data_IF_143108073540
#
_entry.id   IF_143108073540
#
_cell.length_a   1.000
_cell.length_b   1.000
_cell.length_c   1.000
_cell.angle_alpha   90.00
_cell.angle_beta   90.00
_cell.angle_gamma   90.00
#
_symmetry.space_group_name_H-M   'P 1'
#
loop_
_entity.id
_entity.type
_entity.pdbx_description
1 polymer ?
#
# COMPACT_ATOMS: atom_id res chain seq x y z
N UNK A 1 -27.73 0.17 -26.96
CA UNK A 1 -27.55 1.38 -26.43
C UNK A 1 -28.20 1.63 -25.00
N UNK A 2 -28.92 0.59 -23.94
CA UNK A 2 -28.87 1.29 -22.71
C UNK A 2 -27.10 0.73 -21.91
N UNK A 3 -26.26 -0.69 -22.59
CA UNK A 3 -24.78 -0.47 -21.94
C UNK A 3 -24.52 0.10 -22.14
N UNK A 4 -24.70 0.87 -23.44
CA UNK A 4 -23.54 1.78 -23.77
C UNK A 4 -23.54 2.97 -22.73
N UNK A 5 -24.66 3.34 -22.67
CA UNK A 5 -25.00 5.05 -21.82
C UNK A 5 -24.65 4.43 -20.10
N UNK A 6 -24.54 3.07 -19.49
CA UNK A 6 -24.24 2.77 -18.77
C UNK A 6 -23.11 3.06 -18.28
N UNK A 7 -22.10 2.40 -19.17
CA UNK A 7 -20.64 2.78 -19.35
C UNK A 7 -20.00 4.30 -19.91
N UNK A 8 -20.62 5.29 -20.27
CA UNK A 8 -21.04 6.46 -20.17
C UNK A 8 -20.94 7.05 -18.60
N UNK A 9 -21.88 6.88 -17.73
CA UNK A 9 -22.42 7.18 -16.62
C UNK A 9 -21.29 6.49 -15.73
N UNK A 10 -20.82 5.26 -16.00
CA UNK A 10 -19.92 4.63 -14.97
C UNK A 10 -18.28 5.12 -15.43
N UNK A 11 -18.25 5.85 -16.87
CA UNK A 11 -16.66 6.51 -17.15
C UNK A 11 -17.03 8.05 -16.44
N UNK A 12 -18.07 9.14 -16.38
CA UNK A 12 -18.21 10.24 -16.06
C UNK A 12 -18.07 10.18 -14.41
N UNK A 13 -18.55 8.88 -13.69
CA UNK A 13 -18.53 9.03 -12.85
C UNK A 13 -17.24 8.37 -11.76
N UNK A 14 -16.60 7.83 -12.72
CA UNK A 14 -15.26 7.61 -12.60
C UNK A 14 -14.07 8.70 -13.08
N UNK A 15 -14.60 9.27 -14.15
CA UNK A 15 -13.77 10.95 -14.07
C UNK A 15 -13.91 12.03 -13.07
N UNK A 16 -15.40 12.08 -12.47
CA UNK A 16 -15.31 12.97 -11.50
C UNK A 16 -14.52 12.59 -10.43
N UNK A 17 -14.48 11.06 -9.91
CA UNK A 17 -13.87 10.55 -9.13
C UNK A 17 -12.07 11.03 -9.37
N UNK A 18 -11.32 10.33 -10.36
CA UNK A 18 -10.39 10.82 -10.52
C UNK A 18 -9.98 12.45 -10.45
N UNK A 19 -10.80 13.82 -11.10
CA UNK A 19 -10.30 14.74 -11.19
C UNK A 19 -10.28 15.62 -9.49
N UNK A 20 -11.01 14.92 -8.95
CA UNK A 20 -10.96 14.77 -7.12
C UNK A 20 -9.69 13.94 -6.33
N UNK A 21 -9.10 13.05 -7.08
CA UNK A 21 -7.61 13.23 -6.32
C UNK A 21 -6.89 13.55 -6.36
N UNK A 22 -6.26 14.50 -6.79
CA UNK A 22 -5.35 15.46 -6.73
C UNK A 22 -5.19 15.91 -5.13
N UNK A 23 -6.33 16.38 -5.10
CA UNK A 23 -7.12 16.72 -3.70
C UNK A 23 -7.20 15.88 -2.84
N UNK A 24 -8.01 14.63 -2.67
CA UNK A 24 -7.99 13.41 -1.81
C UNK A 24 -7.04 12.96 -1.43
N UNK A 25 -6.22 12.21 -2.30
CA UNK A 25 -4.96 11.93 -2.06
C UNK A 25 -4.01 12.44 -1.21
N UNK A 26 -3.24 13.25 -1.28
CA UNK A 26 -2.58 14.23 -0.23
C UNK A 26 -3.22 14.34 1.24
N UNK A 27 -4.78 14.72 0.97
CA UNK A 27 -5.51 15.08 2.07
C UNK A 27 -5.48 13.35 2.94
N UNK A 28 -5.85 12.48 2.35
CA UNK A 28 -5.75 11.10 2.65
C UNK A 28 -4.63 10.65 3.20
N UNK A 29 -3.10 10.60 2.49
CA UNK A 29 -2.11 10.96 2.84
C UNK A 29 -1.68 11.05 4.20
N UNK A 30 -1.92 12.09 4.01
CA UNK A 30 -1.40 13.40 5.56
C UNK A 30 -1.88 12.66 6.24
N UNK A 31 -3.64 12.17 6.52
CA UNK A 31 -4.45 11.74 7.39
C UNK A 31 -3.98 10.32 8.03
N UNK A 32 -3.24 9.64 7.04
CA UNK A 32 -2.73 8.21 7.45
C UNK A 32 -1.50 8.42 8.46
N UNK A 33 -0.52 9.71 7.66
CA UNK A 33 1.00 9.77 8.22
C UNK A 33 0.51 10.15 9.74
N UNK A 34 -0.06 10.80 9.79
CA UNK A 34 -0.25 12.00 11.39
C UNK A 34 -1.20 10.76 12.79
N UNK A 35 -2.41 10.60 11.80
CA UNK A 35 -3.36 9.77 13.09
C UNK A 35 -3.75 8.19 12.42
N UNK A 36 -2.56 7.28 12.39
CA UNK A 36 -3.18 5.88 11.44
C UNK A 36 -4.08 5.06 12.12
N UNK A 37 -4.26 5.09 13.43
CA UNK A 37 -4.86 4.73 14.27
C UNK A 37 -6.46 5.34 14.25
N UNK A 38 -6.56 6.40 14.06
CA UNK A 38 -8.18 7.11 13.45
C UNK A 38 -8.50 6.44 11.91
N UNK A 39 -7.43 6.44 11.21
CA UNK A 39 -8.27 6.66 9.83
C UNK A 39 -8.11 4.56 9.82
N UNK A 40 -7.80 3.77 10.66
CA UNK A 40 -8.22 2.63 11.09
C UNK A 40 -9.28 2.28 11.09
N UNK A 41 -9.50 3.12 12.28
CA UNK A 41 -11.22 3.09 13.41
C UNK A 41 -12.07 3.50 12.30
N UNK A 42 -11.71 4.90 11.62
CA UNK A 42 -12.52 5.44 10.38
C UNK A 42 -13.06 4.34 9.24
N UNK A 43 -11.50 3.18 8.94
CA UNK A 43 -12.13 2.53 7.85
C UNK A 43 -12.84 1.34 8.32
N UNK A 44 -13.14 0.73 9.71
CA UNK A 44 -13.99 0.04 9.81
C UNK A 44 -15.16 0.42 9.95
N UNK A 45 -15.58 1.49 10.65
CA UNK A 45 -16.78 2.00 10.84
C UNK A 45 -17.34 2.35 9.14
N UNK A 46 -16.57 2.88 7.76
CA UNK A 46 -17.10 2.39 7.01
C UNK A 46 -17.21 1.69 6.03
N UNK A 47 -16.60 0.09 7.10
CA UNK A 47 -17.07 -0.92 5.75
C UNK A 47 -18.75 -1.49 6.47
N UNK A 48 -18.55 -0.91 7.77
CA UNK A 48 -20.17 -1.32 8.02
C UNK A 48 -21.38 -0.16 7.12
N UNK A 49 -21.01 0.84 6.54
CA UNK A 49 -22.04 1.22 5.97
C UNK A 49 -22.27 0.43 4.94
N UNK A 50 -23.68 1.30 4.02
CA UNK A 50 -23.88 0.73 2.62
C UNK A 50 -22.79 1.04 1.45
N UNK A 51 -22.68 0.13 0.47
CA UNK A 51 -22.02 -0.05 -0.44
C UNK A 51 -21.56 1.53 -1.08
N UNK A 52 -22.99 2.22 -1.30
CA UNK A 52 -22.81 3.30 -2.04
C UNK A 52 -22.15 4.67 -1.21
N UNK A 53 -22.34 4.65 -0.18
CA UNK A 53 -21.69 5.58 0.68
C UNK A 53 -20.36 5.03 1.30
N UNK A 54 -19.77 3.93 1.34
CA UNK A 54 -18.33 4.06 1.99
C UNK A 54 -16.97 4.98 1.03
N UNK A 55 -16.59 5.07 1.77
CA UNK A 55 -15.47 5.75 1.49
C UNK A 55 -15.70 7.36 0.62
N UNK A 56 -16.61 7.76 1.09
CA UNK A 56 -17.29 9.16 0.82
C UNK A 56 -16.40 10.17 0.83
N UNK A 57 -15.83 10.37 1.98
CA UNK A 57 -14.55 11.11 2.07
C UNK A 57 -12.87 11.16 2.28
N UNK A 58 -12.70 9.96 1.47
CA UNK A 58 -11.23 9.60 1.34
C UNK A 58 -11.64 8.31 0.14
N UNK A 59 -10.27 8.53 -0.37
CA UNK A 59 -9.67 7.13 -1.64
C UNK A 59 -9.84 6.43 -1.15
N UNK A 60 -10.61 4.98 -1.60
CA UNK A 60 -11.01 3.50 -1.00
C UNK A 60 -9.53 2.78 -1.21
N UNK A 61 -9.53 2.25 -0.02
CA UNK A 61 -7.98 2.07 0.54
C UNK A 61 -6.92 0.98 -0.22
N UNK A 62 -7.54 0.32 -1.18
CA UNK A 62 -6.28 -0.66 -2.15
C UNK A 62 -6.50 0.12 -2.96
N UNK A 63 -7.00 1.21 -3.57
CA UNK A 63 -6.94 2.42 -4.39
C UNK A 63 -6.22 3.54 -3.94
N UNK A 64 -5.64 3.71 -2.67
CA UNK A 64 -4.70 4.56 -1.96
C UNK A 64 -3.00 3.89 -1.94
N UNK A 65 -3.15 2.59 -1.62
CA UNK A 65 -2.02 2.02 -2.29
C UNK A 65 -1.39 1.92 -3.35
N UNK A 66 -2.28 1.58 -4.15
CA UNK A 66 -2.11 1.23 -6.20
C UNK A 66 -2.07 2.50 -6.23
N UNK A 67 -2.42 4.06 -5.86
CA UNK A 67 -1.94 5.19 -6.89
C UNK A 67 -0.65 5.49 -5.55
N UNK A 68 -0.46 5.17 -4.83
CA UNK A 68 0.68 5.49 -3.92
C UNK A 68 1.75 5.14 -4.51
N UNK A 69 1.62 3.60 -5.31
CA UNK A 69 2.69 2.87 -5.65
C UNK A 69 3.18 3.76 -7.18
N UNK A 70 1.97 3.98 -8.07
CA UNK A 70 1.65 4.51 -9.25
C UNK A 70 2.46 5.87 -9.07
N UNK A 71 2.37 7.04 -8.45
CA UNK A 71 2.64 7.89 -8.24
C UNK A 71 4.24 8.19 -7.78
N UNK A 72 4.54 7.21 -6.66
CA UNK A 72 5.64 7.13 -6.17
C UNK A 72 6.86 6.69 -7.87
N UNK A 73 6.32 5.58 -8.28
CA UNK A 73 7.20 5.32 -10.25
C UNK A 73 6.83 6.22 -11.10
N UNK A 74 5.92 7.41 -11.23
CA UNK A 74 6.22 8.30 -12.27
C UNK A 74 6.52 9.56 -11.91
N UNK A 75 7.25 10.03 -10.37
CA UNK A 75 8.27 10.38 -10.17
C UNK A 75 9.44 10.47 -10.47
N UNK A 76 9.73 9.40 -10.33
CA UNK A 76 10.69 8.36 -10.82
C UNK A 76 11.47 8.75 -12.40
N UNK A 77 10.34 8.26 -13.09
CA UNK A 77 10.01 8.20 -14.40
C UNK A 77 10.63 10.14 -14.75
N UNK A 78 9.91 11.12 -14.10
CA UNK A 78 10.59 12.67 -14.57
C UNK A 78 12.12 13.08 -14.26
N UNK A 79 12.77 11.98 -13.99
CA UNK A 79 14.00 12.13 -13.76
C UNK A 79 14.87 12.65 -15.04
N UNK A 80 16.01 13.09 -15.94
CA UNK A 80 16.00 13.52 -16.63
C UNK A 80 17.24 12.62 -17.05
N UNK A 81 18.03 12.13 -16.89
CA UNK A 81 18.74 10.78 -17.05
C UNK A 81 18.33 9.20 -16.72
N UNK A 82 17.19 8.68 -16.77
CA UNK A 82 16.33 7.32 -16.78
C UNK A 82 15.53 7.46 -17.77
N UNK A 83 15.86 6.49 -19.11
CA UNK A 83 14.68 6.27 -19.70
C UNK A 83 13.71 5.24 -19.15
N UNK A 84 12.11 5.91 -19.97
CA UNK A 84 11.47 5.34 -19.55
C UNK A 84 11.31 4.06 -19.43
N UNK A 85 10.51 3.22 -18.69
CA UNK A 85 10.13 1.83 -18.58
C UNK A 85 9.16 1.20 -19.32
N UNK A 86 8.82 2.23 -20.59
CA UNK A 86 7.53 1.85 -21.23
C UNK A 86 8.72 2.05 -22.63
N UNK A 87 9.67 2.97 -22.66
CA UNK A 87 10.71 2.51 -24.15
C UNK A 87 11.92 0.99 -23.55
N UNK A 88 12.05 0.89 -22.45
CA UNK A 88 13.35 -0.15 -21.75
C UNK A 88 12.75 -1.25 -21.32
N UNK A 89 11.27 -1.46 -22.17
CA UNK A 89 10.30 -2.65 -22.13
C UNK A 89 10.58 -3.63 -20.39
N UNK A 90 10.60 -2.67 -19.57
CA UNK A 90 11.18 -2.83 -17.86
C UNK A 90 9.41 -3.02 -17.14
N UNK A 91 8.34 -2.53 -17.86
CA UNK A 91 7.18 -2.26 -17.53
C UNK A 91 6.99 -3.67 -16.29
N UNK A 92 6.86 -4.83 -16.65
CA UNK A 92 6.30 -6.34 -16.37
C UNK A 92 7.33 -5.84 -15.12
N UNK A 93 8.04 -6.17 -15.27
CA UNK A 93 9.15 -6.01 -14.04
C UNK A 93 9.09 -5.01 -12.79
N UNK A 94 8.66 -3.74 -13.15
CA UNK A 94 8.56 -2.67 -12.41
C UNK A 94 6.64 -3.08 -11.83
N UNK A 95 5.64 -3.66 -12.45
CA UNK A 95 4.66 -4.22 -12.18
C UNK A 95 5.03 -5.46 -11.02
N UNK A 96 5.43 -6.01 -11.20
CA UNK A 96 5.51 -7.28 -10.09
C UNK A 96 6.51 -6.73 -8.78
N UNK A 97 7.42 -5.71 -8.99
CA UNK A 97 8.03 -5.33 -7.82
C UNK A 97 6.84 -3.93 -7.36
N UNK A 98 6.28 -3.44 -7.82
CA UNK A 98 5.06 -2.79 -7.64
C UNK A 98 3.62 -3.53 -6.98
N UNK A 99 3.51 -4.54 -6.90
CA UNK A 99 2.70 -5.38 -6.26
C UNK A 99 3.06 -6.47 -4.93
N UNK A 100 4.85 -6.29 -5.27
CA UNK A 100 5.21 -6.71 -4.02
C UNK A 100 5.24 -5.51 -2.41
N UNK A 101 5.30 -4.41 -2.93
CA UNK A 101 4.63 -3.95 -1.94
C UNK A 101 3.40 -3.96 -1.25
N UNK A 102 2.22 -4.49 -2.04
CA UNK A 102 0.71 -5.18 -1.65
C UNK A 102 1.24 -6.14 -0.39
N UNK A 103 2.16 -6.87 -0.25
CA UNK A 103 2.83 -8.00 0.72
C UNK A 103 2.90 -7.49 2.08
N UNK A 104 3.30 -5.57 2.21
CA UNK A 104 2.93 -5.20 3.47
C UNK A 104 1.80 -4.80 3.59
N UNK A 105 0.95 -4.27 3.05
CA UNK A 105 -0.65 -4.61 3.64
C UNK A 105 -1.14 -6.21 4.13
N UNK A 106 -0.90 -7.01 2.65
CA UNK A 106 -1.19 -8.37 2.98
C UNK A 106 -0.75 -9.28 4.39
N UNK A 107 0.15 -9.60 4.80
CA UNK A 107 1.10 -10.18 5.86
C UNK A 107 0.49 -9.82 6.90
N UNK A 108 0.15 -8.73 7.60
CA UNK A 108 -0.17 -8.24 8.76
C UNK A 108 -1.41 -8.20 9.01
N UNK A 109 -2.75 -8.34 7.78
CA UNK A 109 -3.84 -8.36 7.64
C UNK A 109 -3.98 -9.91 7.60
N UNK A 110 -3.43 -10.68 7.22
CA UNK A 110 -3.48 -12.12 7.73
C UNK A 110 -3.09 -12.74 9.00
N UNK A 111 -2.13 -12.16 9.91
CA UNK A 111 -1.79 -11.69 11.09
C UNK A 111 -3.23 -11.62 11.79
N UNK A 112 -3.52 -11.04 11.73
CA UNK A 112 -4.52 -10.34 12.32
C UNK A 112 -5.86 -10.91 12.11
N UNK A 113 -5.85 -11.96 11.21
CA UNK A 113 -6.63 -12.62 11.29
C UNK A 113 -6.83 -14.33 12.17
N UNK A 114 -5.25 -14.28 11.79
CA UNK A 114 -4.65 -15.61 12.56
C UNK A 114 -4.99 -15.43 14.15
N UNK A 115 -4.37 -14.13 14.73
CA UNK A 115 -4.58 -14.17 16.28
C UNK A 115 -6.20 -14.00 16.78
N UNK A 116 -6.79 -14.13 15.61
CA UNK A 116 -8.19 -13.72 16.08
C UNK A 116 -9.18 -14.74 15.83
N UNK A 117 -8.35 -16.14 15.30
CA UNK A 117 -8.71 -17.87 14.95
C UNK A 117 -9.68 -17.32 14.10
N UNK A 118 -10.18 -16.42 13.18
CA UNK A 118 -10.90 -16.32 12.17
C UNK A 118 -10.30 -16.99 10.69
N UNK A 119 -10.98 -17.92 10.09
CA UNK A 119 -10.73 -18.63 8.56
C UNK A 119 -10.23 -17.64 8.44
N UNK A 120 -9.39 -17.56 6.80
CA UNK A 120 -8.99 -17.12 6.02
C UNK A 120 -10.04 -17.29 5.15
N UNK A 121 -11.50 -15.88 5.07
CA UNK A 121 -11.92 -16.13 3.65
C UNK A 121 -11.76 -14.59 3.23
N UNK A 122 -12.37 -13.90 1.94
CA UNK A 122 -12.31 -13.21 1.47
C UNK A 122 -13.03 -11.84 2.27
N UNK A 123 -14.07 -12.29 2.64
CA UNK A 123 -15.02 -11.29 3.46
C UNK A 123 -14.62 -11.20 5.06
N UNK A 124 -13.45 -12.48 5.82
CA UNK A 124 -12.97 -12.20 6.97
C UNK A 124 -12.00 -10.85 6.73
N UNK A 125 -10.97 -11.30 5.55
CA UNK A 125 -10.02 -10.61 5.54
C UNK A 125 -9.97 -9.45 4.58
N UNK A 126 -11.27 -8.51 4.18
CA UNK A 126 -11.08 -7.81 3.94
C UNK A 126 -11.05 -5.97 4.43
N UNK A 127 -11.78 -5.92 6.16
CA UNK A 127 -11.23 -5.05 6.77
C UNK A 127 -10.02 -5.23 7.18
N UNK A 128 -8.95 -6.08 7.75
CA UNK A 128 -7.98 -5.76 7.95
C UNK A 128 -6.78 -5.71 7.11
N UNK A 129 -7.49 -6.09 5.49
CA UNK A 129 -6.85 -5.77 4.53
C UNK A 129 -6.91 -4.28 4.34
N UNK A 130 -8.22 -3.36 3.75
CA UNK A 130 -8.36 -2.54 4.07
C UNK A 130 -7.45 -1.40 4.99
N UNK A 131 -7.70 -1.80 6.41
CA UNK A 131 -6.95 -1.25 7.37
C UNK A 131 -5.22 -0.77 6.58
N UNK A 132 -4.71 -2.24 6.35
CA UNK A 132 -3.20 -2.22 6.18
C UNK A 132 -2.95 -1.95 5.16
N UNK A 133 -3.92 -1.65 3.62
CA UNK A 133 -3.80 -0.59 2.41
C UNK A 133 -3.36 0.75 3.01
N UNK A 134 -4.26 1.10 3.86
CA UNK A 134 -3.84 2.69 4.31
C UNK A 134 -2.28 2.95 4.86
N UNK A 135 -2.12 2.00 5.93
CA UNK A 135 -0.84 2.23 6.42
C UNK A 135 1.10 1.58 5.14
N UNK A 136 0.08 0.81 4.60
CA UNK A 136 0.82 0.48 3.77
C UNK A 136 2.04 1.34 2.74
N UNK A 137 0.53 2.93 2.33
CA UNK A 137 0.40 3.77 1.17
C UNK A 137 1.41 4.59 1.74
N UNK A 138 1.73 5.50 2.66
CA UNK A 138 3.39 5.98 2.77
C UNK A 138 4.35 4.99 2.54
N UNK A 139 4.33 4.24 3.31
CA UNK A 139 5.53 3.38 3.47
C UNK A 139 6.12 2.97 2.10
N UNK A 140 5.17 2.69 0.99
CA UNK A 140 5.95 2.11 -0.22
C UNK A 140 6.06 3.03 -0.90
N UNK A 141 5.53 4.64 -1.17
CA UNK A 141 5.96 5.70 -1.91
C UNK A 141 7.53 6.28 -0.96
N UNK A 142 8.46 6.26 0.51
CA UNK A 142 9.31 6.43 0.97
C UNK A 142 10.08 4.98 0.23
N UNK A 143 10.03 4.12 0.43
CA UNK A 143 10.25 2.83 0.01
C UNK A 143 10.83 2.94 -1.85
N UNK A 144 10.03 3.45 -2.58
CA UNK A 144 10.45 3.48 -3.94
C UNK A 144 11.20 4.87 -4.04
N UNK A 145 11.38 5.77 -3.09
CA UNK A 145 11.34 6.66 -3.36
C UNK A 145 12.88 7.12 -3.31
N UNK A 146 13.59 6.41 -1.85
CA UNK A 146 14.25 5.52 -1.35
C UNK A 146 15.65 4.63 -2.24
N UNK A 147 14.91 4.02 -3.10
CA UNK A 147 15.48 3.00 -3.67
C UNK A 147 15.63 3.54 -5.25
N UNK A 148 14.85 5.00 -5.79
CA UNK A 148 15.28 5.78 -6.78
C UNK A 148 16.97 6.91 -5.97
N UNK A 149 16.45 7.43 -4.72
CA UNK A 149 17.85 8.12 -4.42
C UNK A 149 18.65 7.25 -4.04
N UNK A 150 18.86 5.79 -3.67
CA UNK A 150 20.31 5.17 -3.80
C UNK A 150 21.10 4.70 -4.98
N UNK A 151 20.65 5.26 -6.04
CA UNK A 151 21.25 5.70 -7.09
C UNK A 151 22.29 6.71 -6.93
N UNK A 152 21.98 7.79 -6.29
CA UNK A 152 22.56 8.95 -6.11
C UNK A 152 22.95 9.30 -4.89
N UNK A 153 22.21 8.95 -3.64
CA UNK A 153 22.89 8.99 -2.19
C UNK A 153 22.41 8.03 -1.18
N UNK A 154 23.43 6.77 -1.17
CA UNK A 154 22.97 5.84 -0.29
C UNK A 154 22.98 5.83 0.71
N UNK A 155 23.20 6.70 1.68
CA UNK A 155 23.15 7.34 3.20
C UNK A 155 21.66 8.03 3.06
N UNK A 156 21.59 8.86 2.08
CA UNK A 156 20.16 9.30 2.83
C UNK A 156 19.21 8.81 1.91
N UNK A 157 19.42 7.50 1.08
CA UNK A 157 18.17 6.40 0.79
C UNK A 157 18.23 5.44 1.88
N UNK A 158 19.24 5.08 2.66
CA UNK A 158 18.93 4.02 3.84
C UNK A 158 18.58 5.30 5.20
N UNK A 159 18.46 6.05 5.41
CA UNK A 159 17.90 7.34 6.23
C UNK A 159 16.50 7.08 6.56
N UNK A 160 15.84 7.48 5.19
CA UNK A 160 14.60 7.57 4.43
C UNK A 160 14.15 6.23 5.03
N UNK A 161 14.67 5.03 4.39
CA UNK A 161 14.22 3.89 4.01
C UNK A 161 13.79 3.54 5.92
N UNK A 162 14.84 3.36 7.11
CA UNK A 162 14.73 3.30 8.33
C UNK A 162 13.72 4.21 9.17
N UNK A 163 13.48 5.32 8.53
CA UNK A 163 12.52 6.20 9.27
C UNK A 163 11.19 5.97 8.56
N UNK A 164 11.15 5.37 7.73
CA UNK A 164 9.71 4.80 7.24
C UNK A 164 9.49 3.34 7.92
N UNK A 165 10.37 2.42 8.18
CA UNK A 165 10.14 1.29 8.78
C UNK A 165 9.46 1.33 10.10
N UNK A 166 10.47 2.23 11.06
CA UNK A 166 10.30 2.80 12.22
C UNK A 166 8.74 3.01 12.58
N UNK A 167 8.21 4.13 11.74
CA UNK A 167 7.00 4.89 11.11
C UNK A 167 5.88 3.60 11.28
N UNK A 168 6.53 2.94 10.04
CA UNK A 168 5.23 1.94 10.03
C UNK A 168 5.00 0.79 10.83
N UNK A 169 6.49 0.20 11.89
CA UNK A 169 6.34 -0.69 12.74
C UNK A 169 6.20 0.00 13.65
N UNK A 170 6.26 0.71 14.38
CA UNK A 170 4.98 1.54 15.50
C UNK A 170 3.57 1.98 15.46
N UNK A 171 3.21 2.29 14.03
CA UNK A 171 1.82 2.58 13.96
C UNK A 171 1.62 1.08 13.63
N UNK A 172 1.64 -0.15 13.51
CA UNK A 172 1.68 -1.70 13.27
C UNK A 172 0.98 -2.45 14.67
N UNK A 173 2.43 -1.87 15.41
CA UNK A 173 2.36 -2.22 16.78
C UNK A 173 1.08 -1.27 17.45
N UNK A 174 1.19 -0.50 17.75
CA UNK A 174 -0.18 0.55 17.82
C UNK A 174 -0.99 -0.19 17.60
N UNK A 175 -1.61 -0.55 16.18
CA UNK A 175 -3.22 -1.02 15.96
C UNK A 175 -3.12 -2.49 16.24
N UNK A 176 -2.04 -2.96 16.56
CA UNK A 176 -2.25 -4.47 17.35
C UNK A 176 -2.58 -4.29 18.71
N UNK A 177 -2.35 -3.69 19.26
CA UNK A 177 -2.37 -3.64 20.52
C UNK A 177 -3.82 -2.76 20.62
N UNK A 178 -4.54 -2.03 19.88
CA UNK A 178 -6.11 -1.22 19.81
C UNK A 178 -7.08 -2.41 19.57
N UNK A 179 -6.84 -2.83 18.50
CA UNK A 179 -7.45 -3.59 17.49
C UNK A 179 -7.74 -5.33 17.93
N UNK A 180 -6.53 -5.65 18.90
CA UNK A 180 -6.65 -7.54 19.38
C UNK A 180 -6.30 -7.45 20.66
N UNK A 181 -6.42 -6.19 21.56
CA UNK A 181 -5.66 -6.24 23.08
C UNK A 181 -4.84 -6.41 23.54
N UNK A 182 -3.86 -6.93 22.18
CA UNK A 182 -2.96 -7.66 22.81
C UNK A 182 -1.50 -6.80 23.74
N UNK A 183 -0.72 -7.61 24.43
CA UNK A 183 0.25 -6.57 25.35
C UNK A 183 1.20 -6.22 24.26
N UNK A 184 2.19 -4.62 24.71
CA UNK A 184 3.24 -4.74 23.88
C UNK A 184 4.57 -5.99 23.22
N UNK A 185 4.81 -7.04 24.28
CA UNK A 185 5.49 -8.09 23.39
C UNK A 185 5.03 -8.46 22.28
N UNK A 186 4.02 -9.36 22.68
CA UNK A 186 3.27 -10.03 21.07
C UNK A 186 2.80 -9.25 20.24
N UNK A 187 2.43 -8.17 20.29
CA UNK A 187 2.22 -7.15 19.03
C UNK A 187 3.77 -7.25 18.45
N UNK A 188 4.67 -6.21 19.29
CA UNK A 188 5.47 -5.98 18.78
C UNK A 188 6.44 -7.63 17.73
N UNK A 189 6.12 -8.20 18.35
CA UNK A 189 6.81 -9.97 17.31
C UNK A 189 5.35 -10.12 16.68
N UNK A 190 4.75 -10.16 16.61
CA UNK A 190 3.48 -9.98 15.14
C UNK A 190 4.50 -9.09 14.19
N UNK A 191 4.17 -7.78 14.88
CA UNK A 191 4.45 -6.82 13.77
C UNK A 191 5.73 -7.03 13.24
N UNK A 192 6.86 -6.93 14.08
CA UNK A 192 8.17 -7.35 13.06
C UNK A 192 8.31 -8.33 12.30
N UNK A 193 7.60 -10.01 12.74
CA UNK A 193 8.02 -11.50 12.09
C UNK A 193 7.56 -10.89 10.64
N UNK A 194 6.01 -10.19 10.52
CA UNK A 194 5.11 -10.45 9.69
C UNK A 194 6.19 -9.19 8.61
N UNK A 195 6.60 -8.56 9.24
CA UNK A 195 7.72 -7.10 8.14
C UNK A 195 8.40 -7.75 7.60
N UNK A 196 9.79 -8.71 8.78
CA UNK A 196 10.35 -9.90 7.82
C UNK A 196 10.39 -10.89 6.86
N UNK A 197 9.35 -11.01 7.12
CA UNK A 197 8.12 -12.14 6.09
C UNK A 197 8.01 -11.32 4.92
N UNK A 198 7.20 -10.33 4.85
CA UNK A 198 7.11 -9.65 4.04
C UNK A 198 8.20 -9.31 2.93
N UNK A 199 9.00 -9.27 4.15
CA UNK A 199 10.27 -8.16 3.29
C UNK A 199 11.41 -9.27 2.27
N UNK A 200 11.75 -10.42 3.36
CA UNK A 200 12.24 -11.96 2.53
C UNK A 200 11.28 -12.57 0.72
N UNK A 201 9.77 -12.26 1.11
CA UNK A 201 9.39 -13.15 0.21
C UNK A 201 9.25 -11.95 -0.90
N UNK A 202 9.54 -10.59 -0.84
CA UNK A 202 9.70 -9.45 -1.93
C UNK A 202 11.21 -9.54 -2.41
N UNK A 203 12.47 -9.54 -1.61
CA UNK A 203 13.25 -10.29 -1.91
C UNK A 203 13.78 -11.44 -2.79
N UNK A 204 12.97 -12.28 -2.39
CA UNK A 204 12.61 -13.55 -3.31
C UNK A 204 12.58 -13.58 -4.92
N UNK A 205 11.18 -12.57 -4.60
CA UNK A 205 10.55 -12.32 -5.41
C UNK A 205 11.64 -11.36 -6.83
N UNK A 206 12.49 -10.47 -5.84
CA UNK A 206 13.34 -9.91 -7.11
C UNK A 206 14.50 -10.38 -7.38
N UNK A 207 14.64 -11.33 -6.99
CA UNK A 207 15.77 -12.36 -6.71
C UNK A 207 15.63 -13.13 -8.17
N UNK A 208 14.18 -13.53 -8.10
CA UNK A 208 14.18 -14.40 -9.08
C UNK A 208 13.43 -14.09 -10.52
N UNK A 209 13.29 -13.04 -10.64
CA UNK A 209 12.93 -11.89 -11.50
C UNK A 209 14.20 -11.73 -12.05
N UNK A 210 15.20 -11.04 -11.50
CA UNK A 210 16.51 -11.06 -12.13
C UNK A 210 17.15 -12.05 -12.81
N UNK A 211 16.87 -13.44 -12.47
CA UNK A 211 17.53 -14.46 -12.93
C UNK A 211 16.82 -15.36 -14.19
N UNK A 212 15.97 -14.56 -14.21
CA UNK A 212 14.81 -15.07 -15.47
C UNK A 212 15.20 -14.48 -16.49
N UNK A 213 15.36 -14.81 -17.50
CA UNK A 213 16.04 -13.88 -18.84
C UNK A 213 14.38 -13.35 -19.32
N UNK A 214 14.10 -12.66 -19.71
CA UNK A 214 13.19 -12.11 -19.97
C UNK A 214 13.02 -12.78 -21.78
N UNK A 215 12.79 -13.63 -22.58
CA UNK A 215 12.81 -13.78 -23.56
C UNK A 215 11.87 -12.40 -24.17
N UNK A 216 13.04 -11.94 -25.23
CA UNK A 216 12.50 -10.84 -26.11
C UNK A 216 11.53 -11.62 -27.62
#
# INVERSE_FOLDING_TARGET
MVVFLRSLQSLEAFLWKVATWPIAFPRTLWRVLRNPLDVSLYTRRQLEQQPDRRFSGMLSPPLMLILSIVLAHLVGFAMPDRPSPLVSGELPRLLVRSLGYGLYALMPAMAMLRVRRVRVSRTALREPFYIQCYLASPLSIVLIAANLLAGIQVALAMSLTSVACIWYLFSQIALLRRFLDLPLLPATFIAISRFIVATLIILALMDLLRTTPVAA
#
